data_IF_278727322634
#
_entry.id   IF_278727322634
#
_cell.length_a   1.000
_cell.length_b   1.000
_cell.length_c   1.000
_cell.angle_alpha   90.00
_cell.angle_beta   90.00
_cell.angle_gamma   90.00
#
_symmetry.space_group_name_H-M   'P 1'
#
loop_
_entity.id
_entity.type
_entity.pdbx_description
1 polymer ?
#
# COMPACT_ATOMS: atom_id res chain seq x y z
N UNK A 1 34.91 6.21 -19.07
CA UNK A 1 33.89 5.32 -18.77
C UNK A 1 32.99 5.60 -18.48
N UNK A 2 31.90 5.42 -18.95
CA UNK A 2 30.03 5.63 -19.21
C UNK A 2 30.31 5.63 -17.56
N UNK A 3 29.27 6.96 -17.16
CA UNK A 3 28.87 6.85 -15.81
C UNK A 3 27.65 5.74 -15.48
N UNK A 4 27.67 5.56 -14.29
CA UNK A 4 26.43 4.53 -14.28
C UNK A 4 25.46 5.32 -13.90
N UNK A 5 23.98 4.73 -14.49
CA UNK A 5 23.32 5.12 -14.52
C UNK A 5 22.42 5.51 -13.11
N UNK A 6 22.33 6.75 -12.25
CA UNK A 6 21.84 6.73 -10.94
C UNK A 6 20.47 6.62 -10.15
N UNK A 7 19.18 6.53 -11.03
CA UNK A 7 18.37 5.97 -10.67
C UNK A 7 18.21 3.93 -10.70
N UNK A 8 19.51 3.58 -11.68
CA UNK A 8 19.24 1.91 -11.74
C UNK A 8 20.30 1.82 -9.99
N UNK A 9 21.34 2.56 -10.30
CA UNK A 9 21.98 2.12 -8.69
C UNK A 9 21.24 2.13 -7.54
N UNK A 10 20.55 3.35 -7.41
CA UNK A 10 19.86 3.28 -6.77
C UNK A 10 18.25 2.77 -6.06
N UNK A 11 17.99 2.24 -7.68
CA UNK A 11 17.13 0.84 -7.46
C UNK A 11 17.78 -0.48 -7.19
N UNK A 12 18.76 -0.36 -7.34
CA UNK A 12 19.82 -2.03 -6.97
C UNK A 12 19.96 -1.59 -5.56
N UNK A 13 20.46 -0.43 -4.60
CA UNK A 13 20.36 -0.49 -3.19
C UNK A 13 19.05 -0.50 -2.72
N UNK A 14 17.86 0.09 -2.96
CA UNK A 14 16.51 -0.42 -2.73
C UNK A 14 16.24 -2.20 -2.64
N UNK A 15 16.22 -2.58 -3.66
CA UNK A 15 16.43 -4.18 -4.02
C UNK A 15 17.36 -4.86 -2.55
N UNK A 16 18.40 -4.60 -2.45
CA UNK A 16 19.22 -5.18 -1.38
C UNK A 16 19.12 -4.68 -0.28
N UNK A 17 18.68 -3.49 0.24
CA UNK A 17 18.43 -3.24 1.63
C UNK A 17 16.75 -3.62 1.90
N UNK A 18 15.93 -4.19 1.32
CA UNK A 18 14.77 -4.82 0.96
C UNK A 18 15.14 -6.14 1.54
N UNK A 19 15.82 -6.91 0.70
CA UNK A 19 16.11 -8.39 0.91
C UNK A 19 17.14 -8.78 1.71
N UNK A 20 18.03 -8.23 1.95
CA UNK A 20 19.25 -8.17 3.26
C UNK A 20 18.83 -7.95 4.83
N UNK A 21 18.62 -6.18 4.57
CA UNK A 21 18.44 -6.08 6.15
C UNK A 21 16.59 -5.85 6.10
N UNK A 22 16.16 -6.35 5.50
CA UNK A 22 14.20 -6.70 5.81
C UNK A 22 14.12 -4.98 6.03
N UNK A 23 14.15 -3.80 5.00
CA UNK A 23 13.49 -2.61 5.36
C UNK A 23 12.65 -2.24 4.58
N UNK A 24 11.55 -1.65 4.41
CA UNK A 24 10.51 -1.79 3.56
C UNK A 24 11.12 -0.58 2.47
N UNK A 25 10.54 0.15 1.29
CA UNK A 25 11.10 0.92 0.80
C UNK A 25 10.81 2.08 1.11
N UNK A 26 9.48 2.04 2.00
CA UNK A 26 9.66 3.61 2.73
C UNK A 26 9.84 3.51 3.58
N UNK A 27 10.77 3.06 4.18
CA UNK A 27 12.05 2.96 5.62
C UNK A 27 13.09 3.75 4.96
N UNK A 28 13.69 3.07 3.83
CA UNK A 28 14.81 3.13 3.26
C UNK A 28 15.19 4.72 2.22
N UNK A 29 13.67 4.90 2.13
CA UNK A 29 13.35 6.87 1.86
C UNK A 29 13.40 7.21 2.86
N UNK A 30 12.53 6.97 4.09
CA UNK A 30 12.79 8.18 4.96
C UNK A 30 14.53 8.17 5.63
N UNK A 31 15.06 7.23 5.26
CA UNK A 31 16.50 7.19 5.86
C UNK A 31 17.69 7.78 4.65
N UNK A 32 16.58 8.31 4.00
CA UNK A 32 17.62 9.38 2.86
C UNK A 32 18.48 8.78 1.44
N UNK A 33 17.76 7.04 1.42
CA UNK A 33 18.40 6.53 1.08
C UNK A 33 18.71 6.67 -0.76
N UNK A 34 17.87 7.60 -1.25
CA UNK A 34 17.69 8.46 -2.37
C UNK A 34 18.12 9.81 -2.80
N UNK A 35 19.05 10.29 -1.76
CA UNK A 35 19.55 11.66 -1.68
C UNK A 35 20.30 11.97 -2.36
N UNK A 36 20.76 13.13 -3.29
CA UNK A 36 21.56 13.61 -4.53
C UNK A 36 20.77 12.96 -5.65
N UNK A 37 19.44 12.95 -5.38
CA UNK A 37 18.95 12.16 -6.77
C UNK A 37 18.02 13.58 -7.04
N UNK A 38 17.95 13.98 -8.48
CA UNK A 38 16.59 14.58 -9.13
C UNK A 38 15.26 14.43 -8.64
N UNK A 39 14.71 14.53 -9.05
CA UNK A 39 13.29 13.88 -8.65
C UNK A 39 12.44 13.07 -9.90
N UNK A 40 12.71 13.17 -10.90
CA UNK A 40 12.59 12.36 -11.79
C UNK A 40 13.48 11.11 -11.44
N UNK A 41 15.07 10.77 -11.75
CA UNK A 41 15.49 9.51 -10.70
C UNK A 41 15.25 9.28 -9.58
N UNK A 42 15.05 10.28 -8.81
CA UNK A 42 13.94 8.90 -7.55
C UNK A 42 12.53 8.54 -7.81
N UNK A 43 11.95 9.14 -8.52
CA UNK A 43 10.81 8.11 -8.75
C UNK A 43 10.99 6.94 -9.84
N UNK A 44 12.20 6.81 -11.20
CA UNK A 44 12.67 5.98 -11.88
C UNK A 44 12.98 4.90 -10.82
N UNK A 45 13.73 5.59 -9.62
CA UNK A 45 14.27 4.45 -8.97
C UNK A 45 13.60 3.55 -7.96
N UNK A 46 12.44 4.13 -7.47
CA UNK A 46 11.30 3.38 -6.34
C UNK A 46 10.49 2.73 -7.69
N UNK A 47 10.07 2.89 -8.55
CA UNK A 47 9.28 2.53 -9.84
C UNK A 47 10.19 0.97 -10.16
N UNK A 48 11.46 0.69 -10.24
CA UNK A 48 12.35 -0.32 -10.88
C UNK A 48 12.57 -0.75 -9.81
N UNK A 49 12.53 -0.60 -8.39
CA UNK A 49 12.79 -1.30 -7.72
C UNK A 49 11.24 -1.98 -6.85
N UNK A 50 10.53 -1.22 -7.07
CA UNK A 50 8.33 -1.54 -6.89
C UNK A 50 8.28 -2.36 -7.82
N UNK A 51 8.90 -2.49 -8.96
CA UNK A 51 8.68 -3.44 -10.37
C UNK A 51 9.53 -5.01 -10.18
N UNK A 52 10.92 -4.52 -9.65
CA UNK A 52 11.38 -5.75 -8.96
C UNK A 52 11.28 -6.84 -8.17
N UNK A 53 10.75 -6.34 -7.15
CA UNK A 53 10.26 -6.75 -6.00
C UNK A 53 8.93 -7.49 -6.17
N UNK A 54 8.00 -6.89 -7.23
CA UNK A 54 6.78 -7.97 -7.40
C UNK A 54 7.20 -8.86 -8.14
N UNK A 55 8.02 -8.55 -9.21
CA UNK A 55 8.42 -9.91 -10.13
C UNK A 55 9.48 -10.65 -9.73
N UNK A 56 9.83 -10.96 -8.38
CA UNK A 56 11.05 -11.10 -7.88
C UNK A 56 11.17 -12.37 -8.25
N UNK A 57 10.32 -13.31 -8.12
CA UNK A 57 9.94 -14.77 -8.27
C UNK A 57 10.12 -15.36 -9.81
N UNK A 58 9.52 -14.57 -10.60
CA UNK A 58 9.58 -14.14 -12.11
C UNK A 58 10.52 -14.16 -12.68
N UNK A 59 11.69 -13.33 -12.04
CA UNK A 59 12.90 -13.20 -12.35
C UNK A 59 13.18 -14.32 -12.06
N UNK A 60 13.63 -14.62 -10.62
CA UNK A 60 14.29 -15.82 -10.51
C UNK A 60 14.06 -16.95 -11.37
N UNK A 61 13.05 -17.31 -11.55
CA UNK A 61 12.35 -18.61 -12.65
C UNK A 61 12.99 -18.17 -13.63
N UNK A 62 13.34 -17.39 -14.52
CA UNK A 62 14.15 -16.96 -15.53
C UNK A 62 15.28 -17.35 -15.37
N UNK A 63 16.26 -16.46 -14.39
CA UNK A 63 17.82 -16.64 -14.00
C UNK A 63 18.14 -18.21 -14.08
N UNK A 64 17.25 -18.86 -13.34
CA UNK A 64 17.45 -20.19 -12.54
C UNK A 64 18.41 -21.52 -14.20
N UNK A 65 17.85 -21.39 -15.19
CA UNK A 65 18.54 -22.19 -16.30
C UNK A 65 19.65 -21.73 -16.45
N UNK A 66 20.81 -20.42 -15.90
CA UNK A 66 21.52 -19.82 -16.21
C UNK A 66 22.79 -19.82 -15.16
N UNK A 67 21.96 -20.10 -14.14
CA UNK A 67 22.74 -19.96 -12.77
C UNK A 67 23.15 -21.23 -12.67
N UNK A 68 24.12 -21.57 -12.56
CA UNK A 68 24.84 -22.78 -11.72
C UNK A 68 24.80 -23.00 -10.58
N UNK A 69 24.98 -21.91 -10.17
CA UNK A 69 25.65 -21.37 -8.42
C UNK A 69 25.14 -19.97 -8.16
N UNK A 70 24.52 -19.58 -6.78
CA UNK A 70 23.83 -18.68 -6.66
C UNK A 70 25.19 -17.46 -6.21
N UNK A 71 24.73 -16.27 -7.24
CA UNK A 71 25.94 -15.25 -7.25
C UNK A 71 25.61 -14.49 -5.74
N UNK A 72 26.69 -13.88 -5.40
CA UNK A 72 26.10 -12.32 -4.36
C UNK A 72 24.89 -11.71 -4.98
N UNK A 73 24.58 -11.46 -3.25
CA UNK A 73 23.44 -10.36 -3.29
C UNK A 73 22.99 -9.46 -4.52
N UNK A 74 24.43 -8.57 -4.46
CA UNK A 74 24.36 -7.62 -5.42
C UNK A 74 24.14 -7.88 -6.93
N UNK A 75 24.75 -8.81 -7.43
CA UNK A 75 24.53 -9.59 -8.51
C UNK A 75 23.76 -10.13 -9.25
N UNK A 76 22.89 -11.06 -8.11
CA UNK A 76 21.79 -11.65 -8.22
C UNK A 76 20.35 -10.25 -8.47
N UNK A 77 20.56 -9.29 -7.68
CA UNK A 77 19.96 -7.95 -7.70
C UNK A 77 19.89 -7.25 -8.61
N UNK A 78 21.15 -7.18 -9.53
CA UNK A 78 21.25 -6.64 -10.31
C UNK A 78 20.89 -7.37 -12.05
N UNK A 79 21.10 -9.18 -11.99
CA UNK A 79 20.23 -9.79 -12.51
C UNK A 79 19.16 -9.76 -12.46
N UNK A 80 18.16 -9.62 -11.42
CA UNK A 80 16.61 -9.55 -11.27
C UNK A 80 16.70 -8.29 -12.53
N UNK A 81 16.61 -6.69 -11.75
CA UNK A 81 16.66 -5.49 -11.90
C UNK A 81 16.90 -5.71 -13.51
N UNK A 82 17.85 -6.45 -14.60
CA UNK A 82 18.08 -6.41 -15.73
C UNK A 82 16.77 -7.24 -16.67
N UNK A 83 16.41 -8.14 -15.63
CA UNK A 83 15.58 -9.12 -16.20
C UNK A 83 14.10 -8.54 -16.50
N UNK A 84 14.22 -7.65 -14.94
CA UNK A 84 12.68 -6.93 -15.21
C UNK A 84 12.51 -5.93 -16.31
N UNK A 85 13.72 -5.21 -16.36
CA UNK A 85 13.89 -4.11 -17.29
C UNK A 85 13.77 -4.76 -18.34
N UNK A 86 14.11 -5.81 -19.17
CA UNK A 86 13.60 -6.91 -20.60
C UNK A 86 12.36 -6.87 -20.71
N UNK A 87 11.80 -7.45 -19.74
CA UNK A 87 10.53 -8.16 -19.69
C UNK A 87 9.74 -7.57 -19.70
N UNK A 88 9.62 -6.45 -18.19
CA UNK A 88 8.64 -5.68 -17.96
C UNK A 88 8.64 -4.59 -18.20
N UNK A 89 9.69 -3.40 -18.08
CA UNK A 89 9.68 -2.00 -18.62
C UNK A 89 10.09 -1.80 -20.16
N UNK A 90 10.10 -3.22 -21.07
CA UNK A 90 10.24 -2.83 -22.29
C UNK A 90 11.55 -2.57 -22.85
N UNK A 91 12.81 -2.73 -22.15
CA UNK A 91 13.81 -1.62 -22.17
C UNK A 91 14.78 -2.43 -23.55
N UNK A 92 14.99 -2.31 -24.31
CA UNK A 92 15.87 -2.95 -25.57
C UNK A 92 17.06 -3.27 -24.72
N UNK A 93 17.33 -4.98 -25.20
CA UNK A 93 17.84 -5.83 -24.57
C UNK A 93 19.13 -5.31 -24.55
N UNK A 94 19.78 -4.88 -25.94
CA UNK A 94 21.32 -4.40 -25.68
C UNK A 94 21.56 -3.22 -24.64
N UNK A 95 20.57 -2.16 -24.59
CA UNK A 95 20.52 -0.89 -23.90
C UNK A 95 20.51 -1.27 -22.30
N UNK A 96 19.49 -2.47 -21.85
CA UNK A 96 20.08 -3.16 -20.58
C UNK A 96 20.67 -3.72 -20.14
N UNK A 97 20.85 -4.55 -21.09
CA UNK A 97 22.32 -5.60 -20.75
C UNK A 97 23.75 -3.96 -20.74
N UNK A 98 24.28 -3.57 -21.48
CA UNK A 98 25.30 -2.36 -21.34
C UNK A 98 25.24 -1.77 -20.08
N UNK A 99 23.96 -1.10 -19.56
CA UNK A 99 23.39 -0.72 -18.50
C UNK A 99 24.15 -1.46 -17.58
N UNK A 100 23.91 -2.86 -17.57
CA UNK A 100 24.08 -3.73 -16.22
C UNK A 100 25.48 -3.83 -16.16
N UNK A 101 26.15 -3.94 -16.69
CA UNK A 101 27.76 -4.33 -16.66
C UNK A 101 28.02 -2.90 -16.94
N UNK A 102 28.16 -1.80 -16.80
CA UNK A 102 29.00 -0.65 -16.75
C UNK A 102 28.50 -0.67 -14.96
N UNK A 103 27.03 -0.80 -14.81
CA UNK A 103 26.81 -0.53 -13.46
C UNK A 103 27.68 -1.64 -12.19
N UNK A 104 27.86 -3.02 -12.61
CA UNK A 104 28.92 -4.13 -12.19
C UNK A 104 30.04 -3.59 -12.35
N UNK A 105 30.96 -2.67 -13.29
CA UNK A 105 32.23 -2.36 -13.35
C UNK A 105 32.12 -1.40 -12.37
N UNK A 106 31.30 -0.46 -12.15
CA UNK A 106 31.60 0.69 -11.17
C UNK A 106 31.59 0.56 -9.93
N UNK A 107 30.90 -1.01 -9.54
CA UNK A 107 30.45 -1.36 -7.59
C UNK A 107 31.76 -1.59 -7.11
N UNK A 108 32.96 -1.00 -7.51
CA UNK A 108 34.01 -2.27 -7.23
C UNK A 108 34.66 -3.66 -7.49
N UNK A 109 35.97 -3.44 -7.03
CA UNK A 109 36.94 -4.80 -7.89
C UNK A 109 35.77 -6.01 -7.69
N UNK A 110 35.45 -6.58 -6.76
CA UNK A 110 34.56 -7.42 -6.05
C UNK A 110 33.36 -7.85 -7.23
N UNK A 111 32.47 -7.08 -7.68
CA UNK A 111 31.54 -6.51 -8.17
C UNK A 111 31.98 -6.89 -9.62
N UNK A 112 32.73 -6.10 -10.05
CA UNK A 112 33.86 -5.82 -11.34
C UNK A 112 33.75 -7.07 -11.80
N UNK A 113 33.99 -8.61 -11.14
CA UNK A 113 34.92 -9.56 -11.51
C UNK A 113 34.06 -10.15 -12.54
N UNK A 114 32.32 -10.10 -12.02
CA UNK A 114 30.98 -10.49 -12.50
C UNK A 114 30.52 -10.15 -13.66
N UNK A 115 31.30 -8.61 -14.26
CA UNK A 115 30.59 -8.35 -15.48
C UNK A 115 30.34 -9.33 -17.04
N UNK A 116 31.17 -10.33 -16.99
CA UNK A 116 31.04 -11.30 -17.46
C UNK A 116 29.95 -12.55 -17.43
N UNK A 117 29.29 -12.55 -16.47
CA UNK A 117 28.02 -13.27 -15.36
C UNK A 117 27.37 -12.88 -16.18
N UNK A 118 26.97 -11.06 -15.85
CA UNK A 118 26.15 -10.39 -16.33
C UNK A 118 25.61 -10.03 -17.86
N UNK A 119 26.77 -10.01 -17.97
CA UNK A 119 26.61 -10.10 -19.77
C UNK A 119 25.84 -10.87 -20.52
N UNK A 120 26.73 -12.43 -20.02
CA UNK A 120 26.19 -13.60 -20.52
C UNK A 120 24.56 -13.99 -20.02
N UNK A 121 24.43 -13.58 -18.57
CA UNK A 121 23.04 -14.35 -18.19
C UNK A 121 22.00 -13.45 -19.20
N UNK A 122 22.17 -11.85 -18.70
CA UNK A 122 21.50 -11.38 -19.58
C UNK A 122 20.92 -11.17 -20.82
N UNK A 123 21.92 -11.53 -21.61
CA UNK A 123 21.94 -11.67 -23.04
C UNK A 123 20.94 -13.01 -23.65
N UNK A 124 21.05 -14.29 -22.40
CA UNK A 124 20.49 -15.39 -22.64
C UNK A 124 19.26 -15.25 -21.92
N UNK A 125 18.53 -14.45 -21.16
CA UNK A 125 16.96 -13.81 -20.84
C UNK A 125 16.62 -13.57 -21.65
N UNK A 126 17.25 -12.19 -22.31
CA UNK A 126 16.86 -11.83 -23.50
C UNK A 126 16.44 -12.67 -25.20
N UNK A 127 17.10 -13.43 -25.12
CA UNK A 127 16.97 -14.45 -26.04
C UNK A 127 15.73 -15.45 -25.92
N UNK A 128 15.52 -15.40 -24.49
CA UNK A 128 14.37 -16.54 -23.63
C UNK A 128 13.30 -15.92 -23.46
N UNK A 129 13.43 -14.35 -23.87
CA UNK A 129 12.30 -13.67 -23.26
C UNK A 129 10.74 -14.45 -23.08
N UNK A 130 10.34 -14.50 -23.86
CA UNK A 130 9.39 -15.27 -23.98
C UNK A 130 8.12 -16.25 -23.42
N UNK A 131 9.69 -16.77 -22.50
CA UNK A 131 9.55 -17.85 -21.12
C UNK A 131 8.73 -16.73 -20.60
N UNK A 132 8.87 -15.86 -19.95
CA UNK A 132 8.23 -14.73 -19.19
C UNK A 132 7.06 -14.67 -19.32
N UNK A 133 5.97 -14.87 -20.14
CA UNK A 133 4.67 -14.64 -20.67
C UNK A 133 3.99 -15.88 -20.50
N UNK A 134 4.85 -17.15 -19.92
CA UNK A 134 4.34 -18.18 -19.74
C UNK A 134 4.20 -18.71 -18.28
N UNK A 135 4.96 -18.12 -17.23
CA UNK A 135 4.87 -17.84 -15.80
C UNK A 135 4.07 -17.63 -15.52
N UNK A 136 3.57 -18.64 -14.49
CA UNK A 136 2.06 -18.44 -13.43
C UNK A 136 2.60 -17.07 -12.33
N UNK A 137 1.12 -16.61 -12.42
CA UNK A 137 1.54 -15.63 -10.97
C UNK A 137 1.96 -16.11 -9.64
N UNK A 138 3.20 -15.20 -9.60
CA UNK A 138 3.81 -15.63 -8.19
C UNK A 138 3.46 -16.10 -6.66
N UNK A 139 3.97 -17.35 -5.79
CA UNK A 139 2.64 -17.39 -4.72
C UNK A 139 3.14 -16.80 -3.66
N UNK A 140 2.43 -16.59 -2.76
CA UNK A 140 2.54 -15.87 -1.56
C UNK A 140 3.38 -16.85 -0.65
N UNK A 141 4.69 -16.09 0.30
CA UNK A 141 5.24 -16.73 1.02
C UNK A 141 4.46 -17.65 2.28
N UNK A 142 4.71 -18.96 2.23
CA UNK A 142 4.60 -19.83 3.15
C UNK A 142 3.53 -18.84 4.44
N UNK A 143 4.04 -18.12 5.10
CA UNK A 143 3.62 -17.87 6.36
C UNK A 143 2.24 -16.87 6.41
N UNK A 144 2.16 -16.45 5.19
CA UNK A 144 1.47 -15.77 4.68
C UNK A 144 0.22 -16.54 4.09
N UNK A 145 0.51 -17.54 2.46
CA UNK A 145 -0.44 -18.13 2.06
C UNK A 145 -1.42 -19.20 2.52
N UNK A 146 -0.83 -19.75 3.53
CA UNK A 146 -1.43 -20.59 4.57
C UNK A 146 -2.44 -20.73 5.10
N UNK A 147 -2.37 -19.09 6.18
CA UNK A 147 -3.33 -18.27 6.19
C UNK A 147 -4.60 -17.88 5.54
N UNK A 148 -3.98 -17.06 4.16
CA UNK A 148 -4.90 -16.74 3.35
C UNK A 148 -5.98 -18.16 2.92
N UNK A 149 -5.21 -18.92 2.43
CA UNK A 149 -6.08 -20.42 2.21
C UNK A 149 -7.00 -21.29 3.11
N UNK A 150 -6.93 -20.92 4.83
CA UNK A 150 -7.72 -21.48 5.44
C UNK A 150 -8.96 -19.96 5.52
N UNK A 151 -8.28 -18.67 5.75
CA UNK A 151 -9.64 -17.77 5.79
C UNK A 151 -10.48 -17.40 4.35
N UNK A 152 -10.08 -18.30 3.50
CA UNK A 152 -10.60 -17.65 1.78
C UNK A 152 -11.08 -18.83 1.02
N UNK A 153 -10.20 -20.12 1.20
CA UNK A 153 -9.31 -20.85 0.11
C UNK A 153 -8.97 -20.82 -0.80
N UNK A 154 -8.42 -22.30 -1.22
CA UNK A 154 -7.26 -21.79 -2.36
C UNK A 154 -7.51 -21.32 -3.42
N UNK A 155 -8.51 -21.18 -4.41
CA UNK A 155 -8.91 -20.49 -5.63
C UNK A 155 -9.23 -19.39 -5.26
N UNK A 156 -9.74 -18.32 -4.30
CA UNK A 156 -9.56 -17.38 -3.80
C UNK A 156 -8.18 -16.60 -3.66
N UNK A 157 -7.51 -17.45 -2.78
CA UNK A 157 -6.23 -17.32 -2.53
C UNK A 157 -5.51 -17.12 -3.77
N UNK A 158 -5.01 -17.79 -5.14
CA UNK A 158 -4.77 -17.37 -6.21
C UNK A 158 -5.23 -17.02 -6.54
N UNK A 159 -6.87 -15.86 -7.10
CA UNK A 159 -7.07 -14.29 -7.62
C UNK A 159 -6.15 -13.82 -6.60
N UNK A 160 -6.21 -13.32 -5.41
CA UNK A 160 -5.45 -12.32 -4.88
C UNK A 160 -4.12 -12.38 -5.24
N UNK A 161 -2.92 -13.46 -5.77
CA UNK A 161 -2.15 -13.83 -5.65
C UNK A 161 -1.93 -13.31 -7.40
N UNK A 162 -2.98 -13.51 -8.17
CA UNK A 162 -2.57 -12.52 -9.35
C UNK A 162 -3.40 -11.20 -9.34
N UNK A 163 -3.65 -10.46 -8.43
CA UNK A 163 -4.05 -9.49 -8.43
C UNK A 163 -2.93 -8.47 -7.81
N UNK A 164 -2.19 -9.18 -6.62
CA UNK A 164 -0.85 -8.48 -5.90
C UNK A 164 0.36 -8.38 -7.34
N UNK A 165 0.63 -9.84 -8.31
CA UNK A 165 1.27 -9.49 -9.29
C UNK A 165 0.55 -8.90 -10.57
N UNK A 166 -0.82 -8.22 -10.72
CA UNK A 166 -0.96 -7.42 -11.81
C UNK A 166 -0.54 -5.82 -11.38
N UNK A 167 -0.75 -5.56 -9.71
CA UNK A 167 0.29 -4.14 -9.69
C UNK A 167 -1.39 -3.50 -9.31
N UNK A 168 -1.22 -2.47 -9.12
CA UNK A 168 -2.44 -1.57 -8.36
C UNK A 168 -2.21 -0.02 -9.11
N UNK A 169 -3.85 -0.15 -9.90
CA UNK A 169 -4.25 1.49 -10.05
C UNK A 169 -3.93 2.52 -9.05
N UNK A 170 -3.87 4.29 -10.00
CA UNK A 170 -4.65 5.14 -9.24
C UNK A 170 -5.57 5.50 -8.87
N UNK A 171 -6.40 5.62 -7.77
CA UNK A 171 -7.63 6.04 -7.64
C UNK A 171 -7.32 7.32 -6.91
N UNK A 172 -8.29 8.39 -6.76
CA UNK A 172 -8.22 9.26 -6.62
C UNK A 172 -9.66 9.97 -5.80
N UNK A 173 -9.73 10.36 -4.73
CA UNK A 173 -10.49 11.26 -4.17
C UNK A 173 -11.07 12.26 -4.86
N UNK A 174 -12.21 12.46 -5.32
CA UNK A 174 -12.37 14.39 -5.72
C UNK A 174 -13.18 15.04 -4.79
N UNK A 175 -13.15 16.48 -4.80
CA UNK A 175 -13.71 17.16 -3.87
C UNK A 175 -15.31 17.58 -4.67
N UNK A 176 -15.24 17.09 -5.84
CA UNK A 176 -16.61 17.87 -6.96
C UNK A 176 -17.03 16.50 -7.46
N UNK A 177 -17.66 16.82 -8.76
CA UNK A 177 -18.44 16.05 -9.49
C UNK A 177 -17.69 15.14 -10.19
N UNK A 178 -17.36 13.33 -9.38
CA UNK A 178 -16.68 12.19 -10.26
C UNK A 178 -16.51 12.02 -11.54
N UNK A 179 -17.78 12.30 -12.58
CA UNK A 179 -17.88 12.45 -13.82
C UNK A 179 -17.03 13.37 -14.62
N UNK A 180 -17.35 14.52 -14.21
CA UNK A 180 -16.43 15.67 -14.85
C UNK A 180 -14.82 15.32 -14.81
N UNK A 181 -15.01 15.08 -13.13
CA UNK A 181 -12.73 14.23 -13.23
C UNK A 181 -12.63 13.61 -13.96
N UNK A 182 -13.38 12.56 -14.15
CA UNK A 182 -12.73 11.46 -14.78
C UNK A 182 -12.80 11.32 -16.43
N UNK A 183 -13.46 12.39 -17.39
CA UNK A 183 -13.37 13.00 -18.18
C UNK A 183 -11.89 13.71 -18.52
N UNK A 184 -11.70 14.68 -17.58
CA UNK A 184 -10.65 15.16 -17.39
C UNK A 184 -9.29 14.63 -17.57
N UNK A 185 -9.23 13.62 -16.81
CA UNK A 185 -8.16 12.84 -15.87
C UNK A 185 -7.90 11.43 -16.82
N UNK A 186 -8.93 11.17 -18.00
CA UNK A 186 -8.99 10.40 -18.77
C UNK A 186 -8.98 9.06 -18.16
N UNK A 187 -9.82 9.17 -16.59
CA UNK A 187 -10.37 7.88 -15.75
C UNK A 187 -11.61 7.44 -15.71
N UNK A 188 -11.82 6.33 -14.97
CA UNK A 188 -13.61 6.02 -14.70
C UNK A 188 -13.93 6.20 -13.28
N UNK A 189 -14.96 6.45 -13.34
CA UNK A 189 -15.72 6.67 -11.90
C UNK A 189 -16.22 5.22 -11.55
N UNK A 190 -15.60 5.22 -10.31
CA UNK A 190 -15.69 3.62 -9.70
C UNK A 190 -17.27 3.79 -8.66
N UNK A 191 -17.54 2.65 -8.29
CA UNK A 191 -19.08 2.90 -7.71
C UNK A 191 -19.39 3.46 -6.32
N UNK A 192 -18.13 3.74 -5.98
CA UNK A 192 -17.62 4.56 -4.21
C UNK A 192 -17.47 6.19 -5.24
N UNK A 193 -17.46 6.60 -6.36
CA UNK A 193 -17.49 7.86 -6.32
C UNK A 193 -16.29 8.38 -6.69
N UNK A 194 -15.40 7.62 -6.34
CA UNK A 194 -13.73 7.60 -6.69
C UNK A 194 -13.58 8.02 -8.26
N UNK A 195 -12.33 8.32 -8.89
CA UNK A 195 -12.02 8.40 -10.08
C UNK A 195 -10.44 7.65 -10.06
N UNK A 196 -10.81 6.32 -11.19
CA UNK A 196 -9.68 5.10 -11.79
C UNK A 196 -8.46 6.02 -12.69
N UNK A 197 -7.68 6.39 -12.59
CA UNK A 197 -7.11 6.56 -13.80
C UNK A 197 -6.52 5.41 -15.01
N UNK A 198 -7.17 5.79 -16.02
CA UNK A 198 -6.23 4.43 -17.15
C UNK A 198 -4.92 4.69 -17.52
N UNK A 199 -4.33 5.61 -17.03
CA UNK A 199 -2.96 5.78 -17.49
C UNK A 199 -2.27 7.04 -16.27
N UNK A 200 -1.44 5.81 -15.78
CA UNK A 200 -0.40 6.84 -14.74
C UNK A 200 0.68 7.58 -15.25
N UNK A 201 0.17 8.94 -15.13
CA UNK A 201 1.67 9.44 -15.42
C UNK A 201 2.36 10.62 -14.36
N UNK A 202 2.82 11.52 -14.21
CA UNK A 202 3.18 12.30 -12.99
C UNK A 202 2.18 13.03 -12.42
N UNK A 203 1.73 12.33 -11.25
CA UNK A 203 0.72 13.20 -10.58
C UNK A 203 0.40 14.66 -10.56
N UNK A 204 1.64 15.10 -10.06
CA UNK A 204 1.94 16.72 -10.09
C UNK A 204 1.93 17.52 -11.07
N UNK A 205 1.66 16.94 -12.15
CA UNK A 205 1.09 17.21 -13.70
C UNK A 205 0.19 17.32 -14.03
N UNK A 206 -0.91 16.33 -13.49
CA UNK A 206 -2.35 16.00 -13.96
C UNK A 206 -2.96 17.39 -13.54
N UNK A 207 -4.04 17.77 -13.94
CA UNK A 207 -5.23 18.69 -13.94
C UNK A 207 -5.70 18.56 -13.00
N UNK A 208 -5.86 19.63 -11.70
CA UNK A 208 -6.52 19.96 -10.53
C UNK A 208 -5.37 19.17 -9.52
N UNK A 209 -4.37 18.64 -9.56
CA UNK A 209 -3.54 18.42 -8.53
C UNK A 209 -2.84 19.86 -7.55
N UNK A 210 -2.32 20.94 -8.48
CA UNK A 210 -2.16 22.28 -7.69
C UNK A 210 -2.96 22.99 -7.13
N UNK A 211 -4.52 23.18 -7.28
CA UNK A 211 -5.74 23.29 -6.73
C UNK A 211 -6.19 22.71 -5.98
N UNK A 212 -5.58 21.38 -6.04
CA UNK A 212 -6.07 20.36 -4.67
C UNK A 212 -7.50 19.63 -4.77
N UNK A 213 -7.96 19.85 -5.88
CA UNK A 213 -9.49 19.22 -6.48
C UNK A 213 -9.50 17.71 -6.10
N UNK A 214 -8.14 17.36 -6.15
CA UNK A 214 -8.56 15.76 -5.18
C UNK A 214 -6.93 15.42 -4.63
N UNK A 215 -6.90 14.48 -4.08
CA UNK A 215 -5.71 13.03 -3.53
C UNK A 215 -5.64 12.09 -3.87
N UNK A 216 -4.71 11.61 -3.78
CA UNK A 216 -4.77 10.15 -4.02
C UNK A 216 -5.17 9.29 -3.00
N UNK A 217 -6.08 8.54 -3.25
CA UNK A 217 -6.57 7.34 -2.58
C UNK A 217 -7.28 6.30 -2.77
N UNK A 218 -7.12 4.80 -2.15
CA UNK A 218 -7.47 3.77 -2.60
C UNK A 218 -9.41 3.77 -2.37
N UNK A 219 -9.88 2.84 -3.54
CA UNK A 219 -11.29 2.62 -2.98
C UNK A 219 -11.19 2.02 -1.62
N UNK A 220 -10.79 1.55 -1.45
CA UNK A 220 -10.99 0.60 -0.27
C UNK A 220 -10.89 1.60 1.32
N UNK A 221 -9.93 2.53 0.90
CA UNK A 221 -8.92 3.52 2.03
C UNK A 221 -10.68 4.76 2.22
N UNK A 222 -10.96 4.38 0.78
CA UNK A 222 -11.99 5.69 0.41
C UNK A 222 -13.56 5.26 1.41
N UNK A 223 -13.57 3.49 0.73
CA UNK A 223 -14.98 3.20 2.14
C UNK A 223 -14.69 3.39 3.51
N UNK A 224 -13.60 3.36 4.05
CA UNK A 224 -13.17 2.95 5.19
C UNK A 224 -13.96 4.31 6.03
N UNK A 225 -13.42 6.19 5.35
CA UNK A 225 -13.34 6.93 5.59
C UNK A 225 -15.24 7.45 5.70
N UNK A 226 -15.70 6.68 4.44
CA UNK A 226 -16.98 6.88 3.93
C UNK A 226 -18.28 5.77 5.06
N UNK A 227 -17.38 5.03 5.46
CA UNK A 227 -18.29 4.31 6.55
C UNK A 227 -18.28 4.85 7.89
N UNK A 228 -17.39 6.06 7.90
CA UNK A 228 -18.20 6.58 9.60
C UNK A 228 -19.14 7.59 9.25
N UNK A 229 -19.10 7.72 7.89
CA UNK A 229 -20.36 8.97 7.59
C UNK A 229 -20.54 10.36 8.52
N UNK A 230 -19.35 10.67 8.45
CA UNK A 230 -19.09 11.90 9.42
C UNK A 230 -20.35 12.69 8.45
N UNK A 231 -20.93 13.90 9.57
CA UNK A 231 -21.18 15.23 9.19
C UNK A 231 -20.25 16.05 9.66
N UNK A 232 -21.12 17.25 8.90
CA UNK A 232 -20.70 19.00 9.12
C UNK A 232 -20.93 19.42 11.11
N UNK A 233 -19.94 19.82 11.16
CA UNK A 233 -19.85 20.59 12.73
C UNK A 233 -19.58 19.17 13.87
N UNK A 234 -19.50 18.08 13.20
CA UNK A 234 -18.99 16.74 14.21
C UNK A 234 -17.73 16.77 14.93
N UNK A 235 -17.55 16.33 16.09
CA UNK A 235 -15.98 16.25 16.59
C UNK A 235 -15.40 15.03 16.12
N UNK A 236 -14.45 15.00 14.62
CA UNK A 236 -14.36 14.09 15.12
C UNK A 236 -12.82 13.52 14.90
N UNK A 237 -12.46 12.31 15.42
CA UNK A 237 -11.07 11.95 15.37
C UNK A 237 -10.77 10.82 14.41
N UNK A 238 -9.63 11.27 13.76
CA UNK A 238 -8.79 10.26 13.13
C UNK A 238 -7.47 9.83 13.39
N UNK A 239 -7.50 8.22 14.33
CA UNK A 239 -6.45 7.82 14.34
C UNK A 239 -5.48 7.11 13.82
N UNK A 240 -4.08 7.18 13.66
CA UNK A 240 -3.23 6.76 12.97
C UNK A 240 -3.26 7.50 11.48
N UNK A 241 -3.68 8.92 11.68
CA UNK A 241 -4.00 9.58 10.02
C UNK A 241 -3.46 9.84 9.24
N UNK A 242 -2.09 9.25 9.52
CA UNK A 242 -0.83 9.62 8.59
C UNK A 242 -0.52 8.83 7.31
N UNK A 243 -0.52 9.17 6.18
CA UNK A 243 -0.69 10.39 5.66
C UNK A 243 -1.19 11.43 5.05
N UNK A 244 -2.89 11.06 5.23
CA UNK A 244 -3.95 11.63 5.56
C UNK A 244 -4.99 11.49 4.76
N UNK A 245 -5.16 10.59 3.80
CA UNK A 245 -6.07 10.11 2.65
C UNK A 245 -7.48 10.27 3.29
N UNK A 246 -7.79 9.47 4.35
CA UNK A 246 -8.72 9.48 5.26
C UNK A 246 -8.93 11.23 6.07
N UNK A 247 -8.63 11.38 6.33
CA UNK A 247 -8.36 13.20 7.01
C UNK A 247 -8.72 13.77 6.39
N UNK A 248 -7.98 14.14 5.04
CA UNK A 248 -8.93 14.94 4.00
C UNK A 248 -10.05 14.61 3.17
N UNK A 249 -10.48 13.62 3.44
CA UNK A 249 -12.09 12.95 3.19
C UNK A 249 -12.87 13.28 3.99
N UNK A 250 -12.52 13.01 5.29
CA UNK A 250 -13.74 13.33 6.59
C UNK A 250 -13.36 14.86 6.88
N UNK A 251 -12.65 15.79 6.44
CA UNK A 251 -12.46 17.19 6.44
C UNK A 251 -13.17 17.81 5.26
N UNK A 252 -12.95 16.86 4.01
CA UNK A 252 -14.14 17.48 3.32
C UNK A 252 -15.79 17.45 3.46
N UNK A 253 -16.09 16.59 4.21
CA UNK A 253 -17.46 16.49 4.82
C UNK A 253 -17.89 18.08 5.41
N UNK A 254 -17.06 18.98 6.07
CA UNK A 254 -17.17 19.89 7.12
C UNK A 254 -17.42 19.56 8.51
N UNK A 255 -16.87 18.81 8.76
CA UNK A 255 -16.86 18.12 10.28
C UNK A 255 -15.43 18.53 10.85
N UNK A 256 -15.20 18.86 12.34
CA UNK A 256 -14.38 19.36 12.94
C UNK A 256 -13.21 18.04 13.32
N UNK A 257 -11.91 18.01 12.38
CA UNK A 257 -11.32 17.13 11.99
C UNK A 257 -10.16 17.05 13.39
N UNK A 258 -9.97 16.39 14.45
CA UNK A 258 -8.66 15.88 15.04
C UNK A 258 -7.84 14.97 14.36
N UNK A 259 -6.76 15.12 13.65
CA UNK A 259 -5.77 13.66 12.93
C UNK A 259 -4.99 13.59 14.64
N UNK A 260 -4.53 12.17 14.66
CA UNK A 260 -3.43 12.06 15.40
C UNK A 260 -2.61 10.77 14.98
N UNK A 261 -1.40 11.50 14.95
CA UNK A 261 -0.56 9.88 14.36
C UNK A 261 0.62 10.08 15.45
N UNK A 262 1.63 9.08 15.51
CA UNK A 262 3.43 9.42 16.19
C UNK A 262 3.93 9.59 15.08
N UNK A 263 4.33 9.62 14.07
CA UNK A 263 5.19 10.05 13.03
C UNK A 263 4.92 11.67 12.76
N UNK A 264 6.22 12.16 12.90
CA UNK A 264 5.79 13.47 13.07
C UNK A 264 6.49 14.03 11.63
N UNK A 265 7.10 13.22 10.56
CA UNK A 265 7.74 13.18 9.12
C UNK A 265 6.66 12.96 8.60
N UNK A 266 5.49 11.63 8.87
CA UNK A 266 4.14 11.46 7.77
C UNK A 266 3.41 12.82 8.20
N UNK A 267 3.32 13.14 9.07
CA UNK A 267 2.19 14.57 10.03
C UNK A 267 2.92 15.55 8.77
N UNK A 268 4.25 15.80 8.73
CA UNK A 268 4.32 16.84 7.65
C UNK A 268 3.60 16.92 6.07
N UNK A 269 3.24 15.56 6.00
CA UNK A 269 2.84 15.34 4.37
C UNK A 269 1.10 15.42 4.69
N UNK A 270 0.68 15.44 5.61
CA UNK A 270 -0.39 15.77 6.08
C UNK A 270 -0.91 17.17 5.74
N UNK A 271 0.51 17.97 6.44
CA UNK A 271 -0.37 18.77 6.09
C UNK A 271 -0.10 19.94 5.33
N UNK A 272 0.90 19.18 4.49
CA UNK A 272 1.16 19.90 2.81
C UNK A 272 -0.54 19.55 2.25
N UNK A 273 -0.15 18.37 2.32
CA UNK A 273 -2.19 17.64 1.47
C UNK A 273 -3.34 18.71 1.80
N UNK A 274 -3.08 18.93 3.41
CA UNK A 274 -4.58 19.88 3.69
C UNK A 274 -4.29 20.80 3.69
N UNK A 275 -2.92 21.68 3.22
CA UNK A 275 -2.57 23.50 2.57
C UNK A 275 -3.17 22.99 1.34
N UNK A 276 -2.39 22.09 0.43
CA UNK A 276 -2.65 22.06 -0.80
C UNK A 276 -4.24 21.68 -1.82
N UNK A 277 -4.95 21.09 -1.01
CA UNK A 277 -6.40 20.64 -0.99
C UNK A 277 -6.99 21.71 -0.34
N UNK A 278 -7.02 22.94 0.62
CA UNK A 278 -7.76 24.17 1.44
C UNK A 278 -8.21 23.46 2.30
N UNK A 279 -8.20 22.76 2.79
CA UNK A 279 -9.10 21.59 3.86
C UNK A 279 -8.09 22.03 5.55
N UNK A 280 -9.29 21.73 6.49
CA UNK A 280 -8.42 22.32 7.88
C UNK A 280 -8.94 21.03 8.79
N UNK A 281 -7.43 20.82 9.33
CA UNK A 281 -7.78 19.60 10.58
C UNK A 281 -6.33 19.89 11.71
N UNK A 282 -7.11 19.97 12.91
CA UNK A 282 -6.08 20.25 14.33
C UNK A 282 -5.45 18.55 14.02
N UNK A 283 -3.85 18.74 13.69
CA UNK A 283 -2.63 17.71 13.88
C UNK A 283 -2.00 17.78 14.86
N UNK A 284 -2.25 16.18 15.57
CA UNK A 284 -1.52 15.84 17.17
C UNK A 284 -0.22 14.77 16.78
N UNK A 285 0.65 15.18 16.75
CA UNK A 285 1.58 14.10 16.70
C UNK A 285 2.31 13.78 18.26
N UNK A 286 1.45 12.92 18.52
CA UNK A 286 1.58 11.99 20.25
C UNK A 286 1.15 10.05 19.59
N UNK A 287 2.19 9.09 20.83
CA UNK A 287 1.14 8.10 20.73
C UNK A 287 0.11 7.95 21.68
N UNK A 288 -0.82 7.44 20.78
CA UNK A 288 -2.57 7.35 20.91
C UNK A 288 -2.34 6.61 22.27
N UNK A 289 -1.38 5.79 22.74
CA UNK A 289 -1.27 5.15 23.86
C UNK A 289 -1.50 5.53 25.21
N UNK A 290 -0.34 7.33 24.97
CA UNK A 290 -0.14 8.10 26.05
C UNK A 290 -0.72 9.54 25.84
N UNK A 291 -1.73 9.79 25.06
CA UNK A 291 -1.80 10.57 24.38
C UNK A 291 -3.28 10.76 25.18
N UNK A 292 -4.25 12.21 25.79
CA UNK A 292 -5.67 11.77 26.16
C UNK A 292 -6.43 13.07 25.22
N UNK A 293 -6.91 13.81 24.68
CA UNK A 293 -7.92 14.91 24.48
C UNK A 293 -8.56 15.04 25.44
N UNK A 294 -8.82 16.24 25.34
CA UNK A 294 -9.90 17.30 26.61
C UNK A 294 -10.95 16.97 26.33
N UNK A 295 -11.96 16.65 25.22
CA UNK A 295 -12.83 16.54 25.12
C UNK A 295 -13.17 14.87 24.22
N UNK A 296 -14.65 14.29 24.62
CA UNK A 296 -14.83 13.62 23.41
C UNK A 296 -15.30 13.47 22.11
N UNK A 297 -15.36 12.82 21.39
CA UNK A 297 -15.89 12.71 20.04
C UNK A 297 -17.17 12.25 19.71
N UNK A 298 -17.40 12.63 18.68
CA UNK A 298 -18.52 12.18 18.42
C UNK A 298 -18.80 10.99 16.75
N UNK A 299 -17.36 11.22 16.54
CA UNK A 299 -16.97 10.00 15.90
C UNK A 299 -15.41 9.70 16.21
N UNK A 300 -15.14 7.85 15.25
CA UNK A 300 -13.76 8.02 15.71
C UNK A 300 -13.33 7.03 14.30
N UNK A 301 -12.87 7.54 13.65
CA UNK A 301 -12.01 6.44 12.88
C UNK A 301 -10.67 5.66 13.31
N UNK A 302 -10.45 4.83 13.44
CA UNK A 302 -9.67 3.88 13.86
C UNK A 302 -8.84 3.31 12.92
N UNK A 303 -7.79 3.95 12.04
CA UNK A 303 -6.92 3.11 10.57
C UNK A 303 -5.75 2.23 11.52
N UNK A 304 -6.17 1.26 11.97
CA UNK A 304 -5.34 0.56 13.17
C UNK A 304 -3.81 -0.04 12.22
N UNK A 305 -2.65 0.32 13.36
CA UNK A 305 -1.23 0.46 12.59
C UNK A 305 -1.24 -1.55 12.40
N UNK A 306 -0.88 -2.20 11.31
CA UNK A 306 -1.28 -3.79 10.85
C UNK A 306 -0.52 -3.81 9.54
N UNK A 307 -0.71 -5.61 9.99
CA UNK A 307 0.45 -5.92 8.34
C UNK A 307 0.44 -5.50 7.29
N UNK A 308 -0.40 -4.96 6.93
CA UNK A 308 -0.62 -4.14 5.68
C UNK A 308 -0.64 -5.19 4.44
N UNK A 309 -1.21 -6.51 4.85
CA UNK A 309 -0.97 -7.61 3.66
C UNK A 309 -2.34 -7.30 2.78
N UNK A 310 -3.49 -6.51 2.99
CA UNK A 310 -4.17 -5.76 1.79
C UNK A 310 -3.61 -5.00 0.83
N UNK A 311 -2.23 -4.62 1.22
CA UNK A 311 -1.51 -3.29 0.33
C UNK A 311 -0.39 -4.32 -0.91
N UNK A 312 -0.56 -4.89 -0.54
CA UNK A 312 0.68 -5.40 -1.16
C UNK A 312 0.62 -5.66 -2.64
N UNK A 313 -0.03 -5.47 -3.57
CA UNK A 313 -0.45 -4.71 -5.29
C UNK A 313 0.46 -3.66 -4.87
N UNK A 314 0.82 -2.42 -4.02
CA UNK A 314 1.34 -1.42 -3.75
C UNK A 314 2.50 -1.65 -3.49
N UNK A 315 2.66 -2.72 -2.01
CA UNK A 315 3.67 -2.51 -1.53
C UNK A 315 4.53 -4.32 -1.49
N UNK A 316 4.69 -4.37 -2.88
CA UNK A 316 5.45 -5.90 -3.38
C UNK A 316 6.32 -6.38 -2.23
N UNK A 317 7.24 -5.60 -1.30
CA UNK A 317 7.83 -6.01 -0.49
C UNK A 317 7.68 -6.63 0.74
N UNK A 318 6.29 -6.22 1.05
CA UNK A 318 5.67 -6.58 2.68
C UNK A 318 5.96 -8.16 2.78
N UNK A 319 5.46 -9.06 1.96
CA UNK A 319 5.42 -10.47 2.19
C UNK A 319 7.05 -11.05 2.31
N UNK A 320 7.83 -10.32 2.05
CA UNK A 320 9.51 -10.23 1.91
C UNK A 320 10.47 -10.17 3.00
N UNK A 321 9.85 -8.84 3.75
CA UNK A 321 10.47 -8.17 4.76
C UNK A 321 9.75 -8.77 6.37
N UNK A 322 8.25 -9.64 6.31
CA UNK A 322 7.61 -10.17 7.34
C UNK A 322 7.83 -11.29 7.71
N UNK A 323 7.34 -11.34 8.22
CA UNK A 323 6.85 -13.01 9.10
C UNK A 323 5.82 -13.33 10.07
N UNK A 324 5.27 -14.34 10.61
CA UNK A 324 4.48 -14.57 11.26
C UNK A 324 4.61 -14.42 12.64
N UNK A 325 6.11 -14.06 13.08
CA UNK A 325 6.23 -13.36 14.51
C UNK A 325 6.19 -12.19 14.45
N UNK A 326 6.24 -11.42 13.81
CA UNK A 326 6.78 -10.02 13.65
C UNK A 326 5.44 -9.19 14.07
N UNK A 327 4.59 -9.92 13.15
CA UNK A 327 2.85 -9.47 13.00
C UNK A 327 2.08 -9.53 14.41
N UNK A 328 2.66 -10.84 15.25
CA UNK A 328 1.46 -10.88 16.44
C UNK A 328 1.63 -9.79 16.95
N UNK A 329 2.32 -8.67 17.49
CA UNK A 329 2.62 -7.87 18.07
C UNK A 329 1.45 -6.76 17.80
N UNK A 330 1.39 -6.81 16.40
CA UNK A 330 -0.11 -6.15 15.88
C UNK A 330 -1.05 -6.39 16.65
N UNK A 331 -1.42 -7.69 16.45
CA UNK A 331 -2.98 -8.12 17.17
C UNK A 331 -2.95 -7.34 18.78
N UNK A 332 -2.20 -7.43 19.82
CA UNK A 332 -2.54 -7.21 20.81
C UNK A 332 -2.61 -5.48 21.20
N UNK A 333 -1.71 -5.11 20.41
CA UNK A 333 -1.83 -3.38 20.10
C UNK A 333 -3.06 -2.99 19.27
N UNK A 334 -3.68 -3.35 18.09
CA UNK A 334 -5.23 -3.33 17.79
C UNK A 334 -6.21 -2.94 18.81
N UNK A 335 -5.96 -4.23 19.33
CA UNK A 335 -7.04 -4.43 20.50
C UNK A 335 -6.67 -3.77 21.56
N UNK A 336 -5.46 -2.92 21.89
CA UNK A 336 -5.80 -1.96 22.55
C UNK A 336 -6.03 -0.85 22.57
N UNK A 337 -5.67 -0.53 21.10
CA UNK A 337 -6.31 0.91 20.42
C UNK A 337 -7.41 1.10 20.73
N UNK A 338 -8.08 0.15 19.86
CA UNK A 338 -9.51 0.04 19.81
C UNK A 338 -10.69 0.09 21.19
N UNK A 339 -10.37 -0.12 22.57
CA UNK A 339 -10.82 -0.37 23.67
C UNK A 339 -10.16 1.05 24.22
N UNK A 340 -8.57 1.73 23.59
CA UNK A 340 -8.50 3.05 24.38
C UNK A 340 -9.59 4.34 23.53
N UNK A 341 -9.89 4.17 21.66
CA UNK A 341 -10.59 4.70 21.47
C UNK A 341 -11.99 4.88 21.74
N UNK A 342 -12.56 3.96 22.32
CA UNK A 342 -14.04 3.71 22.58
C UNK A 342 -14.37 4.64 23.95
N UNK A 343 -13.07 4.79 24.71
CA UNK A 343 -12.78 5.91 25.99
C UNK A 343 -13.17 7.25 25.65
N UNK A 344 -12.49 7.49 24.41
CA UNK A 344 -12.96 8.65 24.15
C UNK A 344 -14.15 9.25 23.39
N UNK A 345 -14.73 8.26 22.82
CA UNK A 345 -16.08 8.40 22.44
C UNK A 345 -16.85 8.60 23.23
N UNK A 346 -18.42 9.85 22.87
CA UNK A 346 -19.76 10.07 23.29
C UNK A 346 -20.29 8.66 23.49
N UNK A 347 -21.21 8.92 24.59
CA UNK A 347 -22.09 8.23 24.20
C UNK A 347 -23.06 8.30 23.08
N UNK A 348 -23.98 7.40 22.14
CA UNK A 348 -24.31 7.35 21.10
C UNK A 348 -23.83 7.72 20.11
N UNK A 349 -22.29 7.72 20.62
CA UNK A 349 -21.11 8.04 19.07
C UNK A 349 -20.93 6.60 18.31
N UNK A 350 -20.09 6.69 17.03
CA UNK A 350 -19.66 6.05 16.53
C UNK A 350 -18.14 5.50 16.03
N UNK A 351 -17.73 4.47 16.42
CA UNK A 351 -16.37 4.27 15.39
C UNK A 351 -16.40 3.48 14.37
N UNK A 352 -15.53 3.82 13.63
CA UNK A 352 -14.82 2.95 12.44
C UNK A 352 -13.46 2.79 12.64
N UNK A 353 -13.30 0.96 12.58
CA UNK A 353 -12.25 0.52 13.12
C UNK A 353 -12.25 -0.43 11.60
N UNK A 354 -10.74 0.37 11.07
CA UNK A 354 -10.16 -0.36 10.10
C UNK A 354 -8.61 -0.99 9.88
N UNK A 355 -8.42 -2.39 8.99
CA UNK A 355 -6.87 -1.94 8.95
C UNK A 355 -6.55 -2.59 7.30
N UNK A 356 -5.79 -2.22 6.96
CA UNK A 356 -5.51 -2.53 5.42
C UNK A 356 -5.41 -3.97 5.27
N UNK A 357 -5.42 -4.85 5.89
CA UNK A 357 -5.04 -6.52 5.98
C UNK A 357 -5.55 -7.13 5.58
N UNK A 358 -5.42 -8.55 5.13
CA UNK A 358 -6.00 -9.24 4.86
C UNK A 358 -6.19 -10.74 5.85
N UNK A 359 -5.91 -10.43 7.04
CA UNK A 359 -5.87 -11.84 8.11
C UNK A 359 -6.95 -11.41 8.90
N UNK A 360 -8.03 -12.27 9.26
CA UNK A 360 -9.00 -12.21 10.16
C UNK A 360 -8.28 -11.79 11.46
N UNK A 361 -7.27 -12.65 11.81
CA UNK A 361 -6.55 -12.06 13.31
C UNK A 361 -6.68 -10.37 13.48
N UNK A 362 -6.78 -9.15 12.31
CA UNK A 362 -6.71 -7.92 12.70
C UNK A 362 -8.03 -7.29 11.47
N UNK A 363 -8.90 -8.36 11.70
CA UNK A 363 -9.97 -7.73 11.45
C UNK A 363 -11.40 -8.36 12.02
N UNK A 364 -12.03 -9.71 11.87
CA UNK A 364 -13.30 -9.97 12.37
C UNK A 364 -12.93 -10.27 13.47
N UNK A 365 -11.39 -10.98 13.94
CA UNK A 365 -11.56 -11.56 15.38
C UNK A 365 -11.44 -10.46 16.38
N UNK A 366 -10.84 -9.34 16.02
CA UNK A 366 -10.75 -7.95 16.46
C UNK A 366 -11.88 -7.50 17.02
N UNK A 367 -13.02 -7.10 15.74
CA UNK A 367 -14.01 -7.15 15.81
C UNK A 367 -14.86 -7.93 16.66
N UNK A 368 -14.61 -9.30 17.14
CA UNK A 368 -15.19 -10.06 17.91
C UNK A 368 -15.26 -10.03 18.90
N UNK A 369 -13.70 -10.15 19.26
CA UNK A 369 -13.43 -9.87 20.61
C UNK A 369 -13.62 -8.40 21.49
N UNK A 370 -13.96 -7.38 20.62
CA UNK A 370 -14.39 -5.95 20.79
C UNK A 370 -15.78 -6.10 21.30
N UNK A 371 -16.41 -6.90 20.81
CA UNK A 371 -18.06 -6.99 21.20
C UNK A 371 -17.61 -7.83 22.49
N UNK A 372 -17.47 -9.01 22.34
CA UNK A 372 -17.37 -9.62 23.58
C UNK A 372 -16.82 -8.63 24.85
N UNK A 373 -15.48 -7.56 24.97
CA UNK A 373 -15.55 -6.96 26.26
C UNK A 373 -16.68 -5.80 26.27
N UNK A 374 -17.09 -5.35 25.36
CA UNK A 374 -18.12 -4.00 25.44
C UNK A 374 -19.42 -4.53 24.77
N UNK A 375 -19.90 -4.87 25.99
CA UNK A 375 -21.73 -5.35 25.54
C UNK A 375 -22.82 -4.20 24.96
N UNK A 376 -22.29 -3.17 25.22
CA UNK A 376 -22.91 -1.73 25.23
C UNK A 376 -22.56 -0.98 23.55
N UNK A 377 -22.18 -1.48 22.85
CA UNK A 377 -21.55 -1.67 21.38
C UNK A 377 -22.49 -2.62 20.38
N UNK A 378 -23.05 -1.96 19.70
CA UNK A 378 -23.77 -2.27 18.27
C UNK A 378 -23.27 -1.96 17.20
N UNK A 379 -23.05 -3.19 16.10
CA UNK A 379 -22.33 -2.96 14.84
C UNK A 379 -23.50 -2.16 14.01
N UNK A 380 -23.50 -1.34 13.25
CA UNK A 380 -24.09 -0.60 11.74
C UNK A 380 -23.82 -1.03 11.17
N UNK A 381 -24.77 -1.56 10.25
CA UNK A 381 -24.45 -2.09 8.84
C UNK A 381 -23.56 -0.99 7.69
N UNK A 382 -22.83 -1.23 7.30
CA UNK A 382 -22.41 -0.40 5.92
C UNK A 382 -22.56 -0.73 4.35
N UNK A 383 -23.77 0.43 4.11
CA UNK A 383 -24.29 0.43 2.32
C UNK A 383 -23.57 1.54 2.13
N UNK A 384 -22.31 0.92 1.34
CA UNK A 384 -22.28 1.76 0.34
C UNK A 384 -21.93 1.66 -1.06
N UNK A 385 -22.32 2.31 -2.13
CA UNK A 385 -22.17 1.71 -3.57
C UNK A 385 -21.09 0.94 -3.75
N UNK A 386 -21.57 -0.15 -4.56
CA UNK A 386 -20.80 -1.00 -5.09
C UNK A 386 -19.98 -2.30 -4.11
N UNK A 387 -20.35 -1.85 -2.92
CA UNK A 387 -20.51 -3.32 -1.78
C UNK A 387 -21.21 -4.12 -2.23
N UNK A 388 -20.90 -5.37 -2.11
CA UNK A 388 -21.72 -6.42 -2.68
C UNK A 388 -22.16 -7.33 -1.68
N UNK A 389 -23.08 -7.74 -1.44
CA UNK A 389 -23.77 -8.53 -0.36
C UNK A 389 -22.68 -9.49 0.51
N UNK A 390 -21.94 -10.49 -0.64
CA UNK A 390 -21.23 -11.47 0.02
C UNK A 390 -19.56 -11.13 0.32
N UNK A 391 -19.58 -9.61 0.56
CA UNK A 391 -18.21 -9.03 1.28
C UNK A 391 -18.67 -8.42 3.00
N UNK A 392 -19.58 -8.64 3.03
CA UNK A 392 -20.29 -8.22 4.63
C UNK A 392 -20.03 -9.55 5.04
N UNK A 393 -19.33 -9.20 6.51
CA UNK A 393 -18.73 -10.84 7.66
C UNK A 393 -20.03 -10.79 8.20
N UNK A 394 -20.19 -12.05 8.80
CA UNK A 394 -21.21 -12.36 9.72
C UNK A 394 -21.35 -11.88 10.83
N UNK A 395 -20.73 -10.59 11.12
CA UNK A 395 -20.67 -9.89 12.56
C UNK A 395 -20.49 -8.62 11.89
N UNK A 396 -21.48 -8.19 10.45
CA UNK A 396 -22.05 -6.94 10.16
C UNK A 396 -20.02 -5.75 9.76
N UNK A 397 -19.55 -6.75 9.56
CA UNK A 397 -17.90 -5.87 8.81
C UNK A 397 -18.53 -6.37 7.71
N UNK A 398 -17.15 -5.57 6.95
CA UNK A 398 -16.93 -5.49 5.74
C UNK A 398 -15.18 -5.92 5.01
N UNK A 399 -15.28 -7.05 4.35
CA UNK A 399 -14.27 -7.97 4.14
C UNK A 399 -13.90 -7.56 2.57
N UNK A 400 -13.13 -6.71 2.15
CA UNK A 400 -12.27 -5.98 0.95
C UNK A 400 -11.32 -7.23 0.57
N UNK A 401 -10.98 -7.51 -0.82
CA UNK A 401 -10.15 -8.22 -1.07
C UNK A 401 -9.56 -7.69 -2.46
N UNK A 402 -8.12 -7.90 -2.94
CA UNK A 402 -7.63 -7.59 -4.54
C UNK A 402 -8.04 -8.10 -5.43
N UNK A 403 -8.60 -9.62 -5.32
CA UNK A 403 -9.29 -9.79 -6.62
C UNK A 403 -11.27 -9.23 -6.63
N UNK A 404 -11.47 -8.55 -5.41
CA UNK A 404 -12.62 -7.74 -5.90
C UNK A 404 -12.27 -7.00 -7.08
N UNK A 405 -13.70 -6.30 -7.83
CA UNK A 405 -13.76 -5.51 -9.03
C UNK A 405 -12.49 -5.84 -10.08
N UNK A 406 -12.41 -7.44 -10.36
CA UNK A 406 -11.18 -7.36 -10.82
C UNK A 406 -11.09 -7.19 -12.80
N UNK A 407 -12.20 -6.75 -13.18
CA UNK A 407 -12.41 -6.86 -14.56
C UNK A 407 -12.53 -4.91 -14.32
N UNK A 408 -12.20 -4.21 -13.27
CA UNK A 408 -11.90 -3.24 -12.97
C UNK A 408 -10.26 -2.83 -12.35
N UNK A 409 -9.75 -3.52 -12.21
CA UNK A 409 -8.09 -3.56 -11.93
C UNK A 409 -7.97 -3.89 -10.53
N UNK A 410 -9.10 -4.21 -10.00
CA UNK A 410 -9.20 -4.65 -7.93
C UNK A 410 -8.72 -3.47 -7.06
N UNK A 411 -9.01 -3.40 -5.92
CA UNK A 411 -8.87 -2.80 -5.28
C UNK A 411 -7.89 -2.97 -4.12
N UNK A 412 -7.47 -2.25 -2.78
CA UNK A 412 -6.40 -2.66 -1.31
C UNK A 412 -7.93 -4.07 -0.94
N UNK A 413 -6.78 -5.06 -0.43
CA UNK A 413 -7.47 -5.58 0.81
C UNK A 413 -7.77 -4.61 1.80
N UNK A 414 -9.30 -5.13 2.88
CA UNK A 414 -9.36 -3.88 3.77
C UNK A 414 -9.92 -5.20 4.84
N UNK A 415 -10.30 -4.57 6.55
CA UNK A 415 -11.46 -4.36 6.74
C UNK A 415 -11.80 -3.85 7.27
N UNK A 416 -13.25 -3.42 7.26
CA UNK A 416 -13.97 -2.17 8.19
C UNK A 416 -15.41 -2.42 8.92
N UNK A 417 -15.40 -2.07 9.98
CA UNK A 417 -16.35 -2.25 11.01
C UNK A 417 -16.62 -1.07 11.48
N UNK A 418 -17.96 -0.92 11.10
CA UNK A 418 -18.65 0.49 12.43
C UNK A 418 -19.24 -0.07 13.46
N UNK A 419 -19.19 0.50 14.53
CA UNK A 419 -19.28 0.22 15.87
C UNK A 419 -20.54 1.78 16.67
N UNK A 420 -21.80 1.35 16.96
CA UNK A 420 -21.74 2.57 17.65
C UNK A 420 -21.92 2.16 19.76
N UNK A 421 -21.80 2.67 20.03
CA UNK A 421 -21.83 2.74 21.77
C UNK A 421 -23.03 3.72 21.81
N UNK A 422 -23.77 2.33 22.94
CA UNK A 422 -24.96 2.97 23.24
C UNK A 422 -24.88 4.23 23.98
N UNK A 423 -26.20 5.25 23.93
CA UNK A 423 -26.74 6.49 24.37
C UNK A 423 -26.97 6.50 25.53
N UNK A 424 -27.10 5.26 26.59
CA UNK A 424 -27.90 5.56 28.04
C UNK A 424 -26.88 5.42 28.62
#
# INVERSE_FOLDING_TARGET
MARPDPARRAALALIVGTLEDRESLAEQIAQEALDGLSPPERARAQRLATSVLRHLQDADAMLKPFLKRKPPTDVIALLRLTTVEICVEGVAPYGAVDAAVTLCRSAGQKLSAYSGLVNAVSRKVAEDRARWDTLPAPQLPSWLRGRLNSAYGKVDTQKIEVAHHAGAPVDLTVKSDAADWAERLEGEVLPTGSVRLAHVGQLSKLPGFDSGDWWVQDAGAAMAARALHAQPDEHVLDLCAAPGGKTLQLAQTGAQVTALDISKPRLERLHENLSRCGLSAQVVAADAMHWTPDTQFDAILLDAPCSATGTIRRHPELPLIKDSASIKPLFALQAQMFDRALTWLKPGGRLVYCTCSLLPEEGELQLHAALERNPDLTVLPIDLPGVEPHWQTPQGGLRLRPDYWADRGGMDGFFIATVQRSSI
#
